data_IF_876199506126
#
_entry.id   IF_876199506126
#
_cell.length_a   1.000
_cell.length_b   1.000
_cell.length_c   1.000
_cell.angle_alpha   90.00
_cell.angle_beta   90.00
_cell.angle_gamma   90.00
#
_symmetry.space_group_name_H-M   'P 1'
#
loop_
_entity.id
_entity.type
_entity.pdbx_description
1 polymer ?
#
# COMPACT_ATOMS: atom_id res chain seq x y z
N UNK A 1 8.85 7.01 22.80
CA UNK A 1 7.64 7.63 22.84
C UNK A 1 7.59 7.88 21.20
N UNK A 2 9.04 8.23 20.40
CA UNK A 2 8.35 8.31 19.20
C UNK A 2 7.96 7.35 18.26
N UNK A 3 7.96 5.48 18.23
CA UNK A 3 7.08 4.62 17.50
C UNK A 3 5.61 4.50 17.76
N UNK A 4 5.01 5.21 18.78
CA UNK A 4 3.34 5.19 19.51
C UNK A 4 3.16 6.51 18.31
N UNK A 5 3.82 7.74 18.34
CA UNK A 5 3.50 9.48 17.61
C UNK A 5 3.91 8.77 15.79
N UNK A 6 4.49 7.83 15.43
CA UNK A 6 4.88 7.17 13.81
C UNK A 6 3.75 6.55 13.52
N UNK A 7 3.38 5.41 14.34
CA UNK A 7 2.22 4.82 14.06
C UNK A 7 1.26 5.33 13.59
N UNK A 8 0.92 6.63 15.17
CA UNK A 8 -0.44 7.54 14.89
C UNK A 8 -0.24 8.28 13.41
N UNK A 9 0.73 8.44 13.41
CA UNK A 9 0.83 9.58 11.90
C UNK A 9 0.75 8.52 10.76
N UNK A 10 0.96 7.49 10.28
CA UNK A 10 1.26 6.47 9.67
C UNK A 10 -0.55 6.09 9.56
N UNK A 11 -1.03 5.75 10.40
CA UNK A 11 -2.59 5.16 10.53
C UNK A 11 -3.16 6.67 10.05
N UNK A 12 -3.41 7.92 10.36
CA UNK A 12 -3.64 9.20 10.07
C UNK A 12 -3.69 9.47 8.71
N UNK A 13 -1.78 9.33 7.80
CA UNK A 13 -1.77 9.18 6.54
C UNK A 13 -2.71 8.11 5.41
N UNK A 14 -2.61 6.57 6.25
CA UNK A 14 -3.70 5.90 5.73
C UNK A 14 -4.98 5.84 5.75
N UNK A 15 -5.71 6.68 6.68
CA UNK A 15 -6.91 6.60 7.04
C UNK A 15 -7.55 8.01 5.81
N UNK A 16 -6.34 9.01 5.48
CA UNK A 16 -6.81 10.02 4.27
C UNK A 16 -6.78 9.13 3.08
N UNK A 17 -5.83 8.31 2.79
CA UNK A 17 -5.83 7.86 1.77
C UNK A 17 -7.01 6.93 1.17
N UNK A 18 -7.33 6.01 2.53
CA UNK A 18 -8.62 5.48 2.24
C UNK A 18 -10.23 6.83 2.03
N UNK A 19 -9.62 7.63 2.51
CA UNK A 19 -11.37 8.52 1.90
C UNK A 19 -10.91 8.69 0.33
N UNK A 20 -9.90 9.62 -0.36
CA UNK A 20 -9.81 9.72 -1.74
C UNK A 20 -10.44 8.31 -2.84
N UNK A 21 -10.78 6.88 -1.87
CA UNK A 21 -11.18 5.98 -2.60
C UNK A 21 -12.93 5.98 -2.46
N UNK A 22 -13.82 5.86 -3.60
CA UNK A 22 -14.79 5.51 -3.73
C UNK A 22 -15.46 4.34 -2.83
N UNK A 23 -16.50 3.83 -2.04
CA UNK A 23 -16.85 3.35 -1.15
C UNK A 23 -15.20 3.16 -0.45
N UNK A 24 -14.74 3.87 0.18
CA UNK A 24 -13.57 3.70 1.39
C UNK A 24 -12.93 2.70 1.29
N UNK A 25 -12.56 1.65 0.53
CA UNK A 25 -11.70 0.24 -0.08
C UNK A 25 -11.22 0.35 -0.82
N UNK A 26 -9.94 0.08 -0.77
CA UNK A 26 -9.01 -0.47 -2.06
C UNK A 26 -9.48 -1.59 -2.00
N UNK A 27 -9.57 -1.97 -3.92
CA UNK A 27 -9.29 -3.57 -4.11
C UNK A 27 -7.86 -4.28 -3.88
N UNK A 28 -7.21 -3.57 -3.94
CA UNK A 28 -5.81 -4.01 -3.90
C UNK A 28 -4.56 -2.84 -3.12
N UNK A 29 -3.61 -3.24 -2.13
CA UNK A 29 -2.34 -2.82 -1.17
C UNK A 29 -1.17 -3.29 -2.13
N UNK A 30 -0.75 -2.75 -3.20
CA UNK A 30 0.94 -2.88 -3.42
C UNK A 30 2.10 -2.20 -2.23
N UNK A 31 2.54 -3.39 -1.54
CA UNK A 31 3.73 -2.68 -1.02
C UNK A 31 5.09 -3.54 -1.38
N UNK A 32 6.08 -3.06 -0.49
CA UNK A 32 7.56 -3.70 -0.31
C UNK A 32 7.95 -4.29 0.94
N UNK A 33 7.87 -5.52 1.59
CA UNK A 33 8.21 -6.34 2.65
C UNK A 33 9.64 -5.80 3.16
N UNK A 34 10.31 -5.97 1.72
CA UNK A 34 11.84 -5.95 1.84
C UNK A 34 12.46 -7.33 1.69
N UNK A 35 13.62 -7.80 1.76
CA UNK A 35 14.46 -9.10 1.76
C UNK A 35 14.15 -9.65 3.17
N UNK A 36 14.86 -10.77 3.35
CA UNK A 36 14.67 -11.42 4.64
C UNK A 36 14.96 -10.73 5.86
N UNK A 37 16.05 -9.72 5.42
CA UNK A 37 16.59 -9.28 6.65
C UNK A 37 15.50 -7.83 7.04
N UNK A 38 14.60 -7.44 6.03
CA UNK A 38 14.07 -6.38 6.43
C UNK A 38 12.34 -6.13 6.42
N UNK A 39 12.00 -7.59 6.11
CA UNK A 39 10.63 -7.99 6.58
C UNK A 39 9.80 -7.23 7.81
N UNK A 40 10.74 -6.14 8.91
CA UNK A 40 10.26 -5.72 9.89
C UNK A 40 9.43 -4.37 9.46
N UNK A 41 9.88 -4.02 8.37
CA UNK A 41 8.87 -2.87 7.95
C UNK A 41 7.73 -2.64 7.67
N UNK A 42 6.90 -4.00 7.19
CA UNK A 42 5.75 -4.20 7.21
C UNK A 42 4.76 -4.54 8.15
N UNK A 43 5.31 -4.77 9.18
CA UNK A 43 4.62 -4.81 10.73
C UNK A 43 3.71 -3.63 10.49
N UNK A 44 3.95 -1.93 10.75
CA UNK A 44 3.36 -0.57 10.97
C UNK A 44 1.86 -0.94 9.71
N UNK A 45 2.22 -1.45 8.51
CA UNK A 45 1.17 -1.57 7.91
C UNK A 45 0.46 -2.96 7.95
N UNK A 46 0.88 -3.64 8.31
CA UNK A 46 -0.38 -4.73 8.96
C UNK A 46 -1.03 -4.13 10.06
N UNK A 47 -0.73 -4.05 10.80
CA UNK A 47 -1.34 -2.93 12.23
C UNK A 47 -2.65 -2.22 11.33
N UNK A 48 -1.95 -1.20 10.57
CA UNK A 48 -2.87 0.01 10.77
C UNK A 48 -3.95 -0.14 9.65
N UNK A 49 -3.67 -1.46 8.22
CA UNK A 49 -4.37 -2.39 7.77
C UNK A 49 -5.54 -3.22 8.36
N UNK A 50 -4.84 -3.50 9.43
CA UNK A 50 -6.14 -4.06 10.33
C UNK A 50 -7.09 -3.30 10.97
N UNK A 51 -6.48 -2.36 11.49
CA UNK A 51 -7.27 -1.08 12.21
C UNK A 51 -7.91 -0.36 11.46
N UNK A 52 -7.97 -0.10 10.10
CA UNK A 52 -8.88 0.67 9.38
C UNK A 52 -9.64 0.05 7.97
N UNK A 53 -8.99 -0.94 7.74
CA UNK A 53 -9.43 -1.91 6.69
C UNK A 53 -10.60 -2.95 7.40
N UNK A 54 -11.15 -3.19 7.80
CA UNK A 54 -11.91 -4.56 8.68
C UNK A 54 -12.05 -4.97 7.23
N UNK A 55 -12.11 -6.32 7.29
CA UNK A 55 -12.33 -7.59 6.11
C UNK A 55 -11.18 -7.51 5.05
N UNK A 56 -10.31 -6.42 5.18
CA UNK A 56 -8.83 -6.76 4.13
C UNK A 56 -7.93 -7.31 4.98
N UNK A 57 -7.31 -8.37 4.07
CA UNK A 57 -6.59 -9.08 4.43
C UNK A 57 -5.11 -8.85 3.43
N UNK A 58 -4.07 -8.19 4.03
CA UNK A 58 -3.01 -7.83 3.40
C UNK A 58 -2.11 -9.07 2.64
N UNK A 59 -2.13 -10.10 3.60
CA UNK A 59 -1.67 -11.56 3.17
C UNK A 59 -2.08 -12.49 2.12
N UNK A 60 -3.70 -11.69 1.79
CA UNK A 60 -4.41 -12.74 1.01
C UNK A 60 -3.78 -12.21 -0.27
N UNK A 61 -3.61 -12.94 -1.52
CA UNK A 61 -2.80 -12.71 -2.80
C UNK A 61 -3.62 -11.46 -3.73
N UNK A 62 -5.22 -11.76 -3.78
CA UNK A 62 -6.03 -11.16 -4.29
C UNK A 62 -6.09 -9.63 -3.67
N UNK A 63 -5.87 -9.44 -2.38
CA UNK A 63 -5.66 -7.72 -1.73
C UNK A 63 -4.57 -7.80 -1.46
N UNK A 64 -3.42 -7.88 -1.18
CA UNK A 64 -1.95 -7.34 -0.79
C UNK A 64 -1.21 -8.17 -1.39
N UNK A 65 -0.46 -7.45 -2.45
CA UNK A 65 0.74 -7.62 -3.16
C UNK A 65 2.03 -7.06 -2.33
N UNK A 66 2.68 -8.39 -1.92
CA UNK A 66 3.96 -8.06 -1.24
C UNK A 66 5.05 -8.24 -2.94
N UNK A 67 5.85 -7.15 -3.49
CA UNK A 67 6.23 -6.92 -4.32
C UNK A 67 7.83 -7.74 -4.46
N UNK A 68 8.28 -7.96 -2.92
CA UNK A 68 9.90 -8.76 -2.34
C UNK A 68 9.23 -10.48 -2.59
N UNK A 69 8.37 -10.67 -2.24
CA UNK A 69 7.67 -12.43 -2.63
C UNK A 69 7.68 -12.58 -3.90
N UNK A 70 6.80 -11.40 -4.97
CA UNK A 70 6.56 -12.08 -5.84
C UNK A 70 7.43 -12.20 -6.98
N UNK A 71 8.59 -10.81 -6.77
CA UNK A 71 9.20 -10.71 -8.00
C UNK A 71 10.03 -10.25 -7.67
N UNK A 72 10.97 -10.55 -6.25
CA UNK A 72 12.45 -9.96 -5.43
C UNK A 72 13.18 -8.73 -5.33
N UNK A 73 13.69 -8.10 -4.90
CA UNK A 73 13.74 -7.65 -4.45
C UNK A 73 13.76 -6.28 -5.30
N UNK A 74 13.24 -5.25 -5.90
CA UNK A 74 13.64 -4.26 -6.62
C UNK A 74 13.91 -2.99 -6.08
N UNK A 75 14.23 -2.74 -4.63
CA UNK A 75 14.69 -1.71 -4.03
C UNK A 75 14.40 -0.44 -4.10
N UNK A 76 15.48 0.04 -4.75
CA UNK A 76 15.10 2.20 -5.29
C UNK A 76 13.84 1.71 -6.11
N UNK A 77 13.83 0.73 -6.85
CA UNK A 77 12.50 1.06 -7.91
C UNK A 77 11.35 0.45 -7.56
N UNK A 78 11.00 0.11 -6.10
CA UNK A 78 10.07 -0.72 -5.77
C UNK A 78 9.00 0.29 -5.90
N UNK A 79 8.73 1.44 -5.50
CA UNK A 79 7.88 2.61 -5.99
C UNK A 79 7.39 2.73 -7.10
N UNK A 80 8.19 2.63 -8.44
CA UNK A 80 7.55 2.99 -9.75
C UNK A 80 7.30 1.69 -10.31
N UNK A 81 7.44 0.38 -9.74
CA UNK A 81 6.94 -0.80 -9.90
C UNK A 81 5.52 -0.83 -9.07
N UNK A 82 5.65 -0.72 -8.36
CA UNK A 82 4.23 -0.59 -7.11
C UNK A 82 3.05 0.46 -8.21
N UNK A 83 3.64 1.57 -8.58
CA UNK A 83 2.69 2.84 -9.12
C UNK A 83 2.29 1.61 -10.69
N UNK A 84 3.47 1.14 -11.37
CA UNK A 84 2.97 0.52 -12.73
C UNK A 84 2.27 -0.52 -12.59
N UNK A 85 2.20 -1.42 -11.28
CA UNK A 85 1.19 -2.39 -11.22
C UNK A 85 -0.20 -1.85 -10.73
N UNK A 86 -0.08 -0.53 -10.26
CA UNK A 86 -2.03 -0.30 -9.77
C UNK A 86 -2.04 0.58 -10.71
N UNK A 87 -1.53 0.97 -11.79
CA UNK A 87 -2.34 1.75 -12.95
C UNK A 87 -2.94 0.95 -13.90
N UNK A 88 -1.89 -0.10 -13.86
CA UNK A 88 -2.09 -1.52 -14.85
C UNK A 88 -3.69 -2.12 -13.86
N UNK A 89 -3.54 -2.57 -12.87
CA UNK A 89 -4.73 -2.73 -12.12
C UNK A 89 -6.09 -1.75 -12.28
N UNK A 90 -6.11 -0.04 -12.11
CA UNK A 90 -6.86 0.62 -12.29
C UNK A 90 -7.51 0.45 -14.08
N UNK A 91 -6.51 0.93 -14.60
CA UNK A 91 -7.23 0.62 -16.04
C UNK A 91 -7.89 -0.61 -16.71
N UNK A 92 -7.37 -2.17 -16.20
CA UNK A 92 -7.75 -3.65 -16.53
C UNK A 92 -8.94 -3.67 -15.95
N UNK A 93 -9.06 -3.54 -14.93
CA UNK A 93 -9.74 -3.98 -13.65
C UNK A 93 -11.05 -2.49 -13.22
N UNK A 94 -11.25 -1.73 -13.41
CA UNK A 94 -11.27 -0.39 -13.13
C UNK A 94 -11.61 -0.35 -11.75
N UNK A 95 -10.53 -1.12 -11.03
CA UNK A 95 -10.80 -0.73 -9.16
C UNK A 95 -9.56 0.61 -8.79
N UNK A 96 -9.46 0.57 -7.50
CA UNK A 96 -9.01 1.83 -6.81
C UNK A 96 -8.21 0.88 -5.75
N UNK A 97 -6.47 1.24 -6.23
CA UNK A 97 -5.49 0.36 -5.45
C UNK A 97 -4.76 1.92 -4.64
N UNK A 98 -3.82 0.99 -3.68
CA UNK A 98 -2.98 1.92 -2.54
C UNK A 98 -1.70 1.29 -3.18
N UNK A 99 -0.80 2.33 -3.34
CA UNK A 99 0.58 2.02 -3.17
C UNK A 99 1.19 2.20 -1.84
N UNK A 100 2.34 1.65 -1.05
CA UNK A 100 3.25 2.02 -0.12
C UNK A 100 4.25 1.49 0.18
N UNK A 101 5.20 2.47 -0.06
CA UNK A 101 6.65 2.78 0.15
C UNK A 101 7.33 3.31 1.39
N UNK A 102 7.37 2.18 1.95
CA UNK A 102 7.95 2.20 3.39
C UNK A 102 9.46 2.33 3.38
N UNK A 103 10.10 3.71 3.48
CA UNK A 103 11.17 4.25 3.30
C UNK A 103 12.06 3.88 5.03
N UNK A 104 13.43 3.88 4.19
CA UNK A 104 14.24 3.69 5.49
C UNK A 104 14.47 4.84 6.29
N UNK A 105 14.21 5.45 7.56
CA UNK A 105 13.96 6.23 8.20
C UNK A 105 12.73 6.77 8.68
N UNK A 106 11.85 5.88 9.03
CA UNK A 106 10.41 6.18 10.01
C UNK A 106 9.40 6.74 8.63
N UNK A 107 9.66 6.95 7.68
CA UNK A 107 8.40 7.17 6.54
C UNK A 107 7.77 7.01 5.73
N UNK A 108 7.04 6.70 5.61
CA UNK A 108 6.03 6.07 4.44
C UNK A 108 5.23 7.74 3.38
N UNK A 109 5.72 6.83 2.35
CA UNK A 109 4.30 7.52 0.97
C UNK A 109 3.24 6.55 0.76
N UNK A 110 1.92 6.60 0.99
CA UNK A 110 0.58 6.24 0.88
C UNK A 110 0.15 6.93 -0.97
N UNK A 111 -0.06 6.41 -1.65
CA UNK A 111 -0.50 6.87 -2.82
C UNK A 111 -1.55 5.84 -3.44
N UNK A 112 -2.80 6.93 -3.68
CA UNK A 112 -3.83 6.47 -4.19
C UNK A 112 -4.20 5.95 -5.64
N UNK A 113 -4.44 5.21 -6.67
CA UNK A 113 -4.62 5.45 -7.82
C UNK A 113 -5.50 4.73 -7.57
N UNK A 114 -6.15 5.64 -8.91
CA UNK A 114 -7.86 5.25 -9.10
C UNK A 114 -8.14 5.20 -11.01
N UNK A 115 -8.86 4.63 -11.34
CA UNK A 115 -8.96 4.49 -12.54
C UNK A 115 -9.27 6.03 -13.27
N UNK A 116 -8.55 6.56 -14.19
CA UNK A 116 -9.36 7.65 -14.93
C UNK A 116 -10.66 7.77 -15.28
N UNK A 117 -11.44 8.65 -14.58
CA UNK A 117 -12.61 8.90 -14.81
C UNK A 117 -12.86 9.33 -16.65
N UNK A 118 -13.55 8.23 -17.21
CA UNK A 118 -14.15 8.35 -18.52
C UNK A 118 -14.39 9.45 -18.77
N UNK A 119 -13.03 10.10 -19.24
CA UNK A 119 -13.15 11.62 -20.49
C UNK A 119 -13.66 11.10 -21.86
N UNK A 120 -14.51 10.88 -22.52
CA UNK A 120 -14.91 10.94 -23.68
C UNK A 120 -14.48 12.10 -24.25
#
# INVERSE_FOLDING_TARGET
MHEQEQQAAFKTGFDAALQEIPGGKPARVFYDAGGPATGRHVVPLSLVAHASLPGFDLFKPAEGIDLSARIGNTGAASPFVQWALASMAANKNKDASITVNLRQGEEATITVVTPRADSR
#
